data_IF_782457760818
#
_entry.id   IF_782457760818
#
_cell.length_a   1.000
_cell.length_b   1.000
_cell.length_c   1.000
_cell.angle_alpha   90.00
_cell.angle_beta   90.00
_cell.angle_gamma   90.00
#
_symmetry.space_group_name_H-M   'P 1'
#
loop_
_entity.id
_entity.type
_entity.pdbx_description
1 polymer ?
#
# COMPACT_ATOMS: atom_id res chain seq x y z
N UNK A 1 28.55 6.90 -9.87
CA UNK A 1 28.14 5.92 -9.01
C UNK A 1 27.31 4.48 -9.90
N UNK A 2 28.15 3.34 -9.73
CA UNK A 2 27.04 2.47 -10.25
C UNK A 2 26.19 2.20 -9.22
N UNK A 3 25.20 1.95 -9.56
CA UNK A 3 23.42 1.65 -8.60
C UNK A 3 23.44 0.14 -8.56
N UNK A 4 23.52 -0.33 -7.27
CA UNK A 4 23.38 -1.55 -6.73
C UNK A 4 21.90 -2.51 -6.68
N UNK A 5 21.10 -3.40 -7.31
CA UNK A 5 20.40 -3.82 -6.71
C UNK A 5 20.05 -4.74 -5.79
N UNK A 6 19.36 -4.36 -5.09
CA UNK A 6 19.17 -5.60 -3.96
C UNK A 6 18.97 -6.47 -4.06
N UNK A 7 19.28 -7.87 -3.41
CA UNK A 7 18.57 -8.75 -4.01
C UNK A 7 17.51 -9.51 -2.65
N UNK A 8 16.22 -9.74 -3.04
CA UNK A 8 15.60 -10.09 -2.42
C UNK A 8 15.90 -11.33 -1.85
N UNK A 9 16.63 -12.72 -1.63
CA UNK A 9 16.73 -13.30 -0.90
C UNK A 9 17.54 -13.10 0.22
N UNK A 10 18.41 -11.97 0.19
CA UNK A 10 19.18 -11.52 1.71
C UNK A 10 18.44 -10.68 2.39
N UNK A 11 17.01 -10.13 2.22
CA UNK A 11 15.92 -9.65 2.91
C UNK A 11 14.86 -11.05 3.51
N UNK A 12 14.56 -11.96 2.70
CA UNK A 12 13.43 -12.69 2.77
C UNK A 12 14.34 -13.75 2.87
N UNK A 13 14.76 -14.31 3.81
CA UNK A 13 15.23 -15.93 3.78
C UNK A 13 14.43 -16.87 3.93
N UNK A 14 14.29 -17.81 3.06
CA UNK A 14 13.18 -19.03 3.24
C UNK A 14 12.13 -18.92 2.34
N UNK A 15 10.77 -20.00 3.16
CA UNK A 15 9.60 -19.90 2.77
C UNK A 15 8.03 -19.23 3.31
N UNK A 16 8.84 -18.68 4.33
CA UNK A 16 7.97 -17.91 5.28
C UNK A 16 7.39 -16.56 4.80
N UNK A 17 6.74 -16.12 6.01
CA UNK A 17 6.21 -14.28 5.67
C UNK A 17 7.26 -13.55 5.04
N UNK A 18 6.95 -13.03 3.73
CA UNK A 18 7.94 -12.03 3.03
C UNK A 18 7.91 -10.68 3.73
N UNK A 19 7.83 -10.62 5.20
CA UNK A 19 8.35 -9.33 5.78
C UNK A 19 9.44 -9.37 6.34
N UNK A 20 10.50 -8.25 6.48
CA UNK A 20 11.44 -8.36 7.51
C UNK A 20 11.88 -7.10 7.86
N UNK A 21 12.69 -6.85 8.65
CA UNK A 21 12.58 -5.84 9.69
C UNK A 21 14.11 -5.56 9.70
N UNK A 22 14.74 -4.11 9.52
CA UNK A 22 16.03 -3.74 9.51
C UNK A 22 15.82 -2.68 10.38
N UNK A 23 17.27 -2.42 11.23
CA UNK A 23 17.28 -0.62 11.91
C UNK A 23 18.75 -0.47 11.86
N UNK A 24 18.83 0.96 11.39
CA UNK A 24 20.07 1.84 11.18
C UNK A 24 19.99 2.54 12.69
N UNK A 25 21.35 2.73 12.87
CA UNK A 25 21.61 3.34 14.44
C UNK A 25 22.66 4.08 14.76
N UNK A 26 22.64 5.51 14.39
CA UNK A 26 23.55 6.14 14.11
C UNK A 26 23.84 6.41 12.75
N UNK A 27 25.08 6.56 12.61
CA UNK A 27 25.87 7.16 11.24
C UNK A 27 26.85 6.24 11.17
N UNK A 28 27.40 5.05 11.49
CA UNK A 28 27.82 3.91 11.12
C UNK A 28 27.74 3.64 9.64
N UNK A 29 28.69 3.50 8.44
CA UNK A 29 28.42 3.17 7.08
C UNK A 29 27.64 1.94 7.06
N UNK A 30 28.15 1.00 7.85
CA UNK A 30 27.39 -0.43 7.55
C UNK A 30 27.12 -0.58 8.85
N UNK A 31 26.11 -1.37 9.18
CA UNK A 31 25.36 -1.92 10.30
C UNK A 31 24.81 -3.39 10.81
N UNK A 32 24.77 -3.65 9.43
CA UNK A 32 24.28 -5.07 9.35
C UNK A 32 24.53 -5.29 7.66
N UNK A 33 24.58 -7.00 8.10
CA UNK A 33 25.18 -8.02 6.37
C UNK A 33 23.95 -7.44 5.48
N UNK A 34 24.52 -6.95 3.88
CA UNK A 34 23.33 -5.99 3.15
C UNK A 34 23.17 -4.65 3.61
N UNK A 35 23.11 -4.01 4.71
CA UNK A 35 23.32 -2.63 4.82
C UNK A 35 23.48 -2.01 3.22
N UNK A 36 22.87 -1.60 2.36
CA UNK A 36 23.07 -0.47 1.73
C UNK A 36 22.11 1.47 1.46
N UNK A 37 22.51 1.81 2.97
CA UNK A 37 21.45 2.95 3.25
C UNK A 37 22.44 3.86 2.75
N UNK A 38 23.90 3.59 2.92
CA UNK A 38 25.08 5.31 1.67
C UNK A 38 24.65 4.76 1.12
N UNK A 39 24.44 3.67 -0.10
CA UNK A 39 24.69 3.24 -1.01
C UNK A 39 23.58 3.14 -1.98
N UNK A 40 23.34 3.96 -3.70
CA UNK A 40 22.67 3.91 -4.33
C UNK A 40 22.24 2.54 -4.74
N UNK A 41 21.40 2.24 -4.69
CA UNK A 41 20.25 0.89 -4.67
C UNK A 41 19.28 1.16 -5.00
N UNK A 42 18.91 -0.25 -5.55
CA UNK A 42 17.17 -0.43 -6.13
C UNK A 42 16.36 -1.88 -5.62
N UNK A 43 15.48 -2.12 -5.61
CA UNK A 43 14.75 -2.99 -5.01
C UNK A 43 13.74 -3.42 -5.80
N UNK A 44 12.83 -4.94 -5.63
CA UNK A 44 11.61 -5.04 -6.31
C UNK A 44 10.80 -5.39 -5.29
N UNK A 45 10.84 -5.20 -3.98
CA UNK A 45 9.74 -5.13 -2.48
C UNK A 45 9.55 -3.81 -2.35
N UNK A 46 8.72 -4.02 -1.90
CA UNK A 46 8.37 -2.26 -0.84
C UNK A 46 9.06 -2.03 0.68
N UNK A 47 9.70 -0.83 0.64
CA UNK A 47 10.04 -0.46 1.80
C UNK A 47 9.41 0.87 2.74
N UNK A 48 8.71 0.51 3.88
CA UNK A 48 8.41 1.48 4.96
C UNK A 48 9.70 2.03 5.35
N UNK A 49 9.92 3.28 5.36
CA UNK A 49 11.27 4.00 6.05
C UNK A 49 10.25 5.01 7.14
N UNK A 50 10.89 4.29 8.33
CA UNK A 50 10.61 4.73 9.74
C UNK A 50 11.36 6.20 10.75
N UNK A 51 11.31 7.06 10.56
CA UNK A 51 12.45 7.98 10.70
C UNK A 51 12.50 8.38 12.51
N UNK A 52 13.24 7.72 13.27
CA UNK A 52 12.91 7.70 14.60
C UNK A 52 13.76 8.79 15.47
N UNK A 53 14.68 8.69 15.01
CA UNK A 53 16.11 10.32 15.73
C UNK A 53 16.88 10.60 14.50
N UNK A 54 17.57 11.65 14.92
CA UNK A 54 18.25 12.70 13.98
C UNK A 54 17.28 13.29 12.41
N UNK A 55 18.95 12.56 11.66
CA UNK A 55 18.36 13.25 10.35
C UNK A 55 19.58 12.90 9.35
N UNK A 56 19.08 13.67 7.85
CA UNK A 56 20.59 13.81 7.02
C UNK A 56 19.82 14.17 5.36
N UNK A 57 19.95 13.38 4.57
CA UNK A 57 19.83 13.71 3.27
C UNK A 57 19.04 12.25 2.47
N UNK A 58 18.15 12.05 2.39
CA UNK A 58 16.92 10.97 1.33
C UNK A 58 16.86 11.10 0.23
N UNK A 59 18.11 10.65 -0.51
CA UNK A 59 18.03 10.76 -2.36
C UNK A 59 16.86 9.46 -2.96
N UNK A 60 15.71 10.22 -3.77
CA UNK A 60 15.06 9.44 -4.21
C UNK A 60 14.36 9.85 -5.67
N UNK A 61 15.16 8.31 -6.64
CA UNK A 61 15.09 9.27 -8.16
C UNK A 61 15.93 10.34 -8.36
N UNK A 62 16.78 10.84 -7.86
CA UNK A 62 17.79 11.91 -8.36
C UNK A 62 17.28 13.28 -7.39
N UNK A 63 16.26 13.29 -6.80
CA UNK A 63 15.73 13.90 -5.74
C UNK A 63 15.88 14.08 -4.36
N UNK A 64 16.45 14.94 -3.94
CA UNK A 64 16.70 14.71 -2.27
C UNK A 64 15.70 15.27 -1.41
N UNK A 65 15.36 14.71 -0.01
CA UNK A 65 14.53 15.36 0.86
C UNK A 65 15.49 15.41 1.73
N UNK A 66 15.44 17.01 2.56
CA UNK A 66 15.58 16.56 4.01
C UNK A 66 14.74 15.87 5.23
N UNK A 67 15.60 14.87 5.78
CA UNK A 67 14.83 14.08 6.42
C UNK A 67 15.14 14.10 8.26
N UNK A 68 13.56 14.09 9.12
CA UNK A 68 13.57 14.22 10.61
C UNK A 68 13.21 13.18 11.18
N UNK A 69 13.24 13.25 12.11
CA UNK A 69 12.32 12.58 13.47
C UNK A 69 11.21 12.37 12.66
N UNK A 70 10.22 11.40 12.93
CA UNK A 70 8.87 11.65 12.38
C UNK A 70 8.31 11.15 11.15
N UNK A 71 9.61 11.36 9.92
CA UNK A 71 9.79 11.41 8.84
C UNK A 71 9.19 9.99 8.44
N UNK A 72 8.02 9.66 7.26
CA UNK A 72 8.32 8.25 6.95
C UNK A 72 7.79 8.58 5.62
N UNK A 73 8.82 7.48 4.62
CA UNK A 73 8.65 7.26 3.13
C UNK A 73 7.70 5.74 2.75
N UNK A 74 7.15 5.57 1.35
CA UNK A 74 7.81 4.36 1.00
C UNK A 74 8.29 4.38 -0.76
N UNK A 75 9.11 3.41 -0.42
CA UNK A 75 10.07 2.64 -1.55
C UNK A 75 9.32 1.71 -2.54
N UNK A 76 9.18 2.37 -3.45
CA UNK A 76 8.67 0.73 -4.51
C UNK A 76 8.94 0.39 -5.64
N UNK A 77 8.76 -0.34 -6.25
CA UNK A 77 8.87 -0.44 -7.98
C UNK A 77 10.17 -0.05 -8.56
N UNK A 78 11.45 -0.86 -7.96
CA UNK A 78 12.51 -0.57 -8.37
C UNK A 78 13.11 1.01 -8.29
N UNK A 79 12.68 2.04 -7.53
CA UNK A 79 12.80 3.40 -7.18
C UNK A 79 14.41 3.53 -6.79
N UNK A 80 15.08 4.34 -7.17
CA UNK A 80 16.43 4.42 -6.80
C UNK A 80 16.31 5.35 -5.36
N UNK A 81 17.31 5.09 -4.46
CA UNK A 81 17.42 5.73 -3.50
C UNK A 81 18.68 5.40 -2.48
N UNK A 82 19.07 6.15 -1.54
CA UNK A 82 19.89 5.99 -0.12
C UNK A 82 19.99 7.08 0.37
N UNK A 83 20.61 7.44 1.71
CA UNK A 83 20.73 8.16 2.35
C UNK A 83 22.46 8.81 2.32
N UNK A 84 22.61 10.31 2.45
CA UNK A 84 23.69 10.99 2.42
C UNK A 84 23.42 12.35 3.63
N UNK A 85 24.52 12.48 4.23
CA UNK A 85 24.62 13.71 5.33
C UNK A 85 23.83 13.16 6.57
N UNK A 86 24.10 11.95 6.84
CA UNK A 86 23.43 11.31 8.07
C UNK A 86 24.53 11.71 9.41
N UNK A 87 23.36 12.44 10.28
CA UNK A 87 23.41 13.09 11.81
C UNK A 87 22.31 12.22 12.77
N UNK A 88 23.30 11.24 13.41
CA UNK A 88 22.22 10.62 14.37
C UNK A 88 21.22 10.17 14.10
N UNK A 89 21.42 9.93 13.11
CA UNK A 89 20.28 9.20 12.07
C UNK A 89 19.81 7.55 12.93
N UNK A 90 18.49 7.45 13.22
CA UNK A 90 17.80 6.01 13.60
C UNK A 90 16.55 6.01 12.77
N UNK A 91 16.16 4.86 12.14
CA UNK A 91 15.41 4.68 11.37
C UNK A 91 15.14 2.93 11.37
N UNK A 92 13.94 2.34 11.25
CA UNK A 92 13.24 1.49 10.90
C UNK A 92 12.89 0.88 9.60
N UNK A 93 13.47 0.34 9.07
CA UNK A 93 12.73 -0.43 7.69
C UNK A 93 12.17 -1.29 7.67
N UNK A 94 11.02 -1.45 6.78
CA UNK A 94 10.31 -2.45 7.37
C UNK A 94 9.53 -2.95 5.13
N UNK A 95 10.59 -3.52 5.27
CA UNK A 95 10.54 -4.38 3.97
C UNK A 95 9.48 -5.62 3.81
N UNK A 96 8.82 -5.54 2.61
CA UNK A 96 7.76 -6.31 2.64
C UNK A 96 7.26 -6.54 1.41
N UNK A 97 6.64 -8.16 0.77
CA UNK A 97 6.57 -8.48 -0.83
C UNK A 97 4.83 -7.79 -0.60
N UNK A 98 4.80 -6.61 -1.47
CA UNK A 98 3.01 -6.10 -1.41
C UNK A 98 2.49 -7.13 -2.30
N UNK A 99 3.22 -8.29 -3.50
CA UNK A 99 2.77 -9.12 -4.33
C UNK A 99 1.65 -10.31 -3.20
N UNK A 100 2.53 -10.75 -2.07
CA UNK A 100 2.34 -11.35 -1.08
C UNK A 100 1.01 -10.83 -0.03
N UNK A 101 1.01 -9.79 0.08
CA UNK A 101 0.54 -8.91 1.14
C UNK A 101 -0.77 -8.48 0.34
N UNK A 102 -0.91 -8.44 -0.92
CA UNK A 102 -2.09 -8.16 -1.64
C UNK A 102 -3.19 -8.98 -1.25
N UNK A 103 -3.64 -9.63 -0.58
CA UNK A 103 -4.63 -9.88 -0.26
C UNK A 103 -5.45 -9.25 0.96
N UNK A 104 -4.40 -9.18 1.90
CA UNK A 104 -4.59 -8.52 3.53
C UNK A 104 -4.96 -7.05 3.19
N UNK A 105 -3.61 -6.43 2.09
CA UNK A 105 -4.07 -5.01 2.00
C UNK A 105 -5.26 -4.51 1.17
N UNK A 106 -6.02 -5.56 0.49
CA UNK A 106 -7.46 -5.35 0.13
C UNK A 106 -8.35 -5.14 1.32
N UNK A 107 -8.01 -5.12 2.26
CA UNK A 107 -9.09 -4.54 3.42
C UNK A 107 -8.92 -3.40 3.69
N UNK A 108 -8.24 -2.64 3.20
CA UNK A 108 -7.15 -1.15 3.65
C UNK A 108 -7.82 -0.73 2.50
N UNK A 109 -7.96 -0.88 1.77
CA UNK A 109 -8.49 0.03 0.70
C UNK A 109 -9.66 0.87 0.86
N UNK A 110 -10.06 0.52 1.69
CA UNK A 110 -11.51 0.80 2.66
C UNK A 110 -11.13 2.01 3.21
N UNK A 111 -9.69 2.38 3.75
CA UNK A 111 -9.45 3.36 3.96
C UNK A 111 -8.57 4.66 3.06
N UNK A 112 -9.05 5.89 2.97
CA UNK A 112 -9.02 6.85 2.20
C UNK A 112 -7.36 7.37 2.51
N UNK A 113 -6.99 7.32 3.38
CA UNK A 113 -5.40 7.19 3.71
C UNK A 113 -4.40 6.45 3.72
N UNK A 114 -4.95 5.30 3.91
CA UNK A 114 -4.47 4.11 3.10
C UNK A 114 -3.86 4.13 1.42
N UNK A 115 -5.00 4.83 1.02
CA UNK A 115 -4.73 4.32 -0.87
C UNK A 115 -3.99 5.37 -0.80
N UNK A 116 -4.24 6.87 -0.17
CA UNK A 116 -3.65 8.10 -0.35
C UNK A 116 -1.71 7.93 -0.32
N UNK A 117 -1.50 6.92 0.90
CA UNK A 117 -0.26 7.12 1.22
C UNK A 117 0.42 6.24 0.62
N UNK A 118 0.11 4.64 0.89
CA UNK A 118 0.49 3.79 -0.40
C UNK A 118 0.52 3.29 -1.61
N UNK A 119 -0.91 4.01 -2.48
CA UNK A 119 -1.15 3.47 -3.56
C UNK A 119 -0.98 5.30 -4.53
N UNK A 120 -0.91 6.29 -3.95
CA UNK A 120 -0.94 7.22 -5.06
C UNK A 120 0.27 7.59 -4.42
N UNK A 121 0.83 8.52 -3.45
CA UNK A 121 1.37 9.03 -3.14
C UNK A 121 3.56 8.82 -3.84
N UNK A 122 3.70 7.43 -3.86
CA UNK A 122 4.71 6.91 -4.92
C UNK A 122 4.84 7.81 -5.83
N UNK A 123 3.59 7.16 -6.36
CA UNK A 123 3.19 7.54 -8.19
C UNK A 123 3.62 9.42 -8.40
N UNK A 124 2.61 9.73 -7.71
CA UNK A 124 3.18 11.02 -7.43
C UNK A 124 4.17 12.22 -7.27
N UNK A 125 5.77 11.22 -6.78
CA UNK A 125 6.75 11.58 -6.25
C UNK A 125 7.52 11.32 -7.41
N UNK A 126 7.83 9.64 -7.98
CA UNK A 126 8.22 9.90 -9.15
C UNK A 126 8.13 11.12 -10.30
N UNK A 127 7.02 11.39 -10.26
CA UNK A 127 6.09 12.16 -11.30
C UNK A 127 6.68 13.78 -10.97
N UNK A 128 7.47 14.00 -10.46
CA UNK A 128 8.13 15.18 -9.62
C UNK A 128 7.06 16.29 -9.40
N UNK A 129 6.07 16.00 -9.13
CA UNK A 129 4.63 16.53 -8.96
C UNK A 129 4.47 16.83 -7.53
N UNK A 130 5.18 16.02 -6.24
CA UNK A 130 5.24 16.03 -5.02
C UNK A 130 6.61 16.33 -4.25
N UNK A 131 6.52 16.81 -3.64
CA UNK A 131 7.78 16.74 -2.60
C UNK A 131 6.86 16.67 -1.73
N UNK A 132 6.53 15.46 -0.49
CA UNK A 132 5.65 16.11 0.24
C UNK A 132 6.62 14.06 1.46
N UNK A 133 6.66 13.92 2.30
CA UNK A 133 6.83 13.47 2.95
C UNK A 133 5.79 13.26 3.95
N UNK A 134 4.99 12.10 4.96
CA UNK A 134 4.32 12.33 5.91
C UNK A 134 5.41 12.47 7.19
N UNK A 135 4.93 12.98 8.13
CA UNK A 135 5.38 13.89 8.99
C UNK A 135 4.65 13.72 10.14
N UNK A 136 5.22 12.63 11.59
CA UNK A 136 4.03 12.13 12.18
C UNK A 136 4.68 12.95 13.51
N UNK A 137 2.91 13.35 14.46
CA UNK A 137 3.55 13.52 15.62
C UNK A 137 4.12 12.65 16.55
N UNK A 138 4.47 13.33 17.62
CA UNK A 138 5.21 12.81 18.90
C UNK A 138 4.70 11.75 19.21
N UNK A 139 3.53 11.71 19.49
CA UNK A 139 2.48 10.68 20.01
C UNK A 139 2.02 9.61 19.74
N UNK A 140 2.13 9.62 18.26
CA UNK A 140 1.78 8.39 17.33
C UNK A 140 3.00 8.17 17.23
N UNK A 141 4.57 8.63 17.07
CA UNK A 141 5.84 7.81 17.08
C UNK A 141 6.05 7.05 18.10
N UNK A 142 5.12 7.51 19.22
CA UNK A 142 5.32 6.72 20.53
C UNK A 142 5.00 5.38 20.37
N UNK A 143 3.76 5.39 19.80
CA UNK A 143 2.87 4.32 19.83
C UNK A 143 3.52 3.49 18.82
N UNK A 144 3.79 4.41 17.72
CA UNK A 144 4.59 3.31 16.55
C UNK A 144 6.08 2.38 17.25
N UNK A 145 6.54 2.80 17.78
CA UNK A 145 8.00 2.47 18.41
C UNK A 145 7.97 1.00 18.62
N UNK A 146 6.71 1.45 20.03
CA UNK A 146 6.22 -0.08 20.65
C UNK A 146 5.59 -1.35 19.42
N UNK A 147 4.89 -0.67 18.61
CA UNK A 147 4.97 -1.88 17.45
C UNK A 147 6.14 -2.18 16.90
N UNK A 148 7.15 -1.22 16.41
CA UNK A 148 8.08 -1.90 15.80
C UNK A 148 9.13 -2.22 16.88
N UNK A 149 9.40 -2.37 17.88
CA UNK A 149 10.21 -2.63 18.75
C UNK A 149 9.59 -4.46 18.91
N UNK A 150 8.03 -4.51 18.91
CA UNK A 150 7.82 -5.93 18.84
C UNK A 150 7.60 -6.60 17.72
N UNK A 151 7.95 -6.02 16.22
CA UNK A 151 8.43 -6.73 15.19
C UNK A 151 9.40 -7.36 15.37
N UNK A 152 10.77 -6.09 15.64
CA UNK A 152 11.99 -6.60 15.89
C UNK A 152 11.86 -8.17 17.33
N UNK A 153 11.43 -7.98 17.80
CA UNK A 153 11.31 -9.01 19.07
C UNK A 153 10.80 -10.55 18.30
N UNK A 154 9.91 -10.53 17.90
CA UNK A 154 9.19 -11.30 16.52
C UNK A 154 9.92 -12.31 15.61
N UNK A 155 10.53 -11.32 15.14
CA UNK A 155 11.53 -11.34 13.80
C UNK A 155 12.53 -12.08 14.51
N UNK A 156 13.29 -11.71 15.51
CA UNK A 156 14.32 -12.55 16.46
C UNK A 156 13.86 -13.87 17.24
N UNK A 157 12.61 -14.32 17.37
CA UNK A 157 11.80 -15.12 18.11
C UNK A 157 12.02 -16.64 17.47
N UNK A 158 12.10 -16.24 16.20
CA UNK A 158 11.72 -17.60 15.62
C UNK A 158 11.20 -18.46 15.94
N UNK A 159 9.41 -18.09 16.91
CA UNK A 159 8.34 -18.76 17.49
C UNK A 159 7.82 -19.24 16.26
N UNK A 160 6.95 -20.33 16.10
CA UNK A 160 5.97 -20.43 15.67
C UNK A 160 4.99 -19.39 15.64
N UNK A 161 4.44 -18.83 14.61
CA UNK A 161 3.25 -18.02 14.39
C UNK A 161 3.91 -16.21 14.27
N UNK A 162 5.33 -16.18 14.49
CA UNK A 162 6.12 -15.14 13.93
C UNK A 162 6.04 -14.70 13.01
N UNK A 163 5.34 -15.14 12.32
CA UNK A 163 5.26 -14.67 10.87
C UNK A 163 3.70 -14.11 11.08
N UNK A 164 2.96 -15.00 11.12
CA UNK A 164 1.44 -13.85 11.59
C UNK A 164 1.53 -12.55 12.62
N UNK A 165 2.94 -12.66 13.31
CA UNK A 165 2.20 -11.91 14.32
C UNK A 165 2.66 -10.79 14.02
N UNK A 166 4.19 -10.72 12.93
CA UNK A 166 4.80 -9.57 12.28
C UNK A 166 3.54 -9.23 11.60
N UNK A 167 2.67 -9.74 10.17
CA UNK A 167 1.83 -9.36 9.31
C UNK A 167 0.61 -8.28 10.26
N UNK A 168 0.23 -9.05 11.98
CA UNK A 168 -0.46 -8.55 11.98
C UNK A 168 -0.39 -6.99 12.46
N UNK A 169 1.26 -7.02 13.12
CA UNK A 169 1.87 -5.62 13.47
C UNK A 169 1.76 -5.07 12.05
N UNK A 170 2.58 -5.27 11.49
CA UNK A 170 2.22 -4.28 9.78
C UNK A 170 0.85 -3.89 9.67
N UNK A 171 0.16 -4.66 9.70
CA UNK A 171 -1.53 -4.45 9.05
C UNK A 171 -1.61 -3.29 10.36
N UNK A 172 -1.22 -3.08 11.80
CA UNK A 172 -1.59 -2.23 12.44
C UNK A 172 -0.77 -0.72 12.20
N UNK A 173 0.46 -0.97 11.78
CA UNK A 173 1.10 -0.01 11.44
C UNK A 173 0.45 0.80 10.40
N UNK A 174 0.06 -0.21 9.60
CA UNK A 174 -0.52 0.66 7.97
C UNK A 174 -1.78 1.74 8.39
N UNK A 175 -2.73 0.84 9.51
CA UNK A 175 -3.79 1.84 10.11
C UNK A 175 -3.41 2.47 10.50
N UNK A 176 -2.58 2.76 11.35
CA UNK A 176 -2.19 4.30 12.08
C UNK A 176 -1.49 5.10 10.94
N UNK A 177 -1.40 5.06 10.00
CA UNK A 177 0.00 5.94 9.28
C UNK A 177 -1.51 6.60 7.96
N UNK A 178 -2.52 5.40 8.09
CA UNK A 178 -3.85 5.87 7.03
C UNK A 178 -4.07 6.89 7.79
N UNK A 179 -4.60 6.73 9.38
CA UNK A 179 -5.56 7.57 10.10
C UNK A 179 -4.61 8.86 9.97
N UNK A 180 -3.38 8.99 10.04
CA UNK A 180 -2.90 10.23 10.50
C UNK A 180 -2.53 10.83 9.29
N UNK A 181 -2.36 10.38 8.01
CA UNK A 181 -2.29 11.09 6.69
C UNK A 181 -4.22 11.49 6.43
N UNK A 182 -4.93 10.50 7.19
CA UNK A 182 -6.42 11.76 7.10
C UNK A 182 -6.55 13.11 7.71
N UNK A 183 -5.21 13.19 8.15
CA UNK A 183 -5.35 14.46 8.88
C UNK A 183 -4.55 15.51 8.56
N UNK A 184 -3.85 15.33 7.64
CA UNK A 184 -2.78 16.27 7.12
C UNK A 184 -3.49 17.32 6.66
N UNK A 185 -3.17 18.37 6.76
CA UNK A 185 -3.41 19.75 6.29
C UNK A 185 -2.81 20.32 5.15
N UNK A 186 -1.71 19.79 4.72
CA UNK A 186 -1.09 19.77 3.53
C UNK A 186 -2.25 19.63 2.16
N UNK A 187 -2.13 20.90 1.33
CA UNK A 187 -2.86 20.80 0.30
C UNK A 187 -2.24 19.87 -0.79
N UNK A 188 -1.41 19.30 -1.23
CA UNK A 188 -1.43 18.64 -1.85
C UNK A 188 -1.84 16.86 -1.16
N UNK A 189 -1.61 16.92 0.25
CA UNK A 189 -1.80 15.54 0.84
C UNK A 189 -3.23 15.39 0.62
N UNK A 190 -4.07 16.62 0.57
CA UNK A 190 -5.36 16.48 0.54
C UNK A 190 -6.11 16.06 -0.78
N UNK A 191 -4.63 16.14 -1.96
CA UNK A 191 -5.25 16.17 -3.19
C UNK A 191 -4.80 14.47 -3.44
N UNK A 192 -3.94 14.15 -2.61
CA UNK A 192 -3.82 12.41 -2.57
C UNK A 192 -4.96 11.92 -2.17
N UNK A 193 -5.75 12.58 -0.91
CA UNK A 193 -6.46 11.97 -0.03
C UNK A 193 -7.90 12.11 -0.59
N UNK A 194 -8.58 12.75 -1.31
CA UNK A 194 -9.51 12.70 -2.64
C UNK A 194 -9.40 11.65 -3.82
N UNK A 195 -8.46 11.37 -4.15
CA UNK A 195 -8.26 9.95 -5.39
C UNK A 195 -8.09 9.06 -4.09
N UNK A 196 -7.41 8.58 -2.93
CA UNK A 196 -7.95 7.71 -1.83
C UNK A 196 -9.07 7.38 -1.60
N UNK A 197 -10.28 8.56 -1.32
CA UNK A 197 -11.21 8.70 -1.49
C UNK A 197 -12.29 8.06 -2.52
N UNK A 198 -11.92 8.35 -3.50
CA UNK A 198 -12.44 7.48 -4.70
C UNK A 198 -12.30 5.62 -4.30
N UNK A 199 -11.40 5.59 -4.47
CA UNK A 199 -11.19 4.03 -3.86
C UNK A 199 -12.05 3.24 -2.89
N UNK A 200 -12.23 4.42 -1.23
CA UNK A 200 -12.21 3.93 -0.63
C UNK A 200 -13.89 4.09 -1.01
N UNK A 201 -14.68 4.86 -1.22
CA UNK A 201 -16.19 5.22 -1.21
C UNK A 201 -16.27 3.93 -2.56
N UNK A 202 -15.58 3.64 -3.51
CA UNK A 202 -15.66 2.48 -4.50
C UNK A 202 -16.11 1.36 -3.50
N UNK A 203 -14.68 0.49 -2.62
CA UNK A 203 -14.73 -0.27 -2.31
C UNK A 203 -16.19 -0.71 -0.91
N UNK A 204 -16.43 0.69 -0.51
CA UNK A 204 -17.58 0.52 0.67
C UNK A 204 -19.07 0.64 0.19
N UNK A 205 -19.46 1.27 -1.60
CA UNK A 205 -20.42 1.22 -2.10
C UNK A 205 -20.28 0.77 -3.42
N UNK A 206 -19.70 -0.23 -3.57
CA UNK A 206 -19.42 -0.91 -4.85
C UNK A 206 -20.64 -1.42 -5.65
N UNK A 207 -21.98 -1.21 -4.90
CA UNK A 207 -23.05 -1.65 -5.94
C UNK A 207 -23.92 -0.14 -6.63
N UNK A 208 -23.28 0.90 -5.71
CA UNK A 208 -23.69 2.30 -6.62
C UNK A 208 -23.60 2.33 -8.17
N UNK A 209 -24.32 2.92 -8.37
CA UNK A 209 -24.16 3.28 -9.77
C UNK A 209 -22.70 4.78 -10.29
N UNK A 210 -21.78 4.01 -10.07
CA UNK A 210 -20.63 5.00 -9.88
C UNK A 210 -19.95 5.67 -11.71
N UNK A 211 -19.85 6.05 -12.34
CA UNK A 211 -19.07 6.73 -13.18
C UNK A 211 -18.26 7.62 -13.08
N UNK A 212 -17.44 8.31 -14.22
CA UNK A 212 -16.36 8.51 -14.51
C UNK A 212 -16.21 10.28 -13.90
N UNK A 213 -17.60 10.56 -14.27
CA UNK A 213 -17.84 11.67 -14.16
C UNK A 213 -17.87 12.13 -12.29
N UNK A 214 -18.50 11.31 -11.75
CA UNK A 214 -18.83 11.27 -10.31
C UNK A 214 -17.43 11.00 -9.80
N UNK A 215 -16.57 10.11 -9.89
CA UNK A 215 -15.37 9.73 -9.72
C UNK A 215 -14.40 10.99 -9.73
N UNK A 216 -14.19 11.54 -10.89
CA UNK A 216 -13.48 12.49 -11.12
C UNK A 216 -13.91 13.94 -10.48
N UNK A 217 -15.18 14.03 -10.07
CA UNK A 217 -15.82 15.20 -9.06
C UNK A 217 -15.49 15.04 -7.33
N UNK A 218 -15.24 13.68 -7.38
CA UNK A 218 -14.53 13.62 -5.72
C UNK A 218 -13.24 13.80 -6.02
N UNK A 219 -12.79 13.20 -6.70
CA UNK A 219 -10.98 13.11 -6.86
C UNK A 219 -10.60 14.76 -6.94
N UNK A 220 -11.79 15.70 -7.28
CA UNK A 220 -11.25 17.30 -7.17
C UNK A 220 -10.65 17.50 -9.08
N UNK A 221 -10.48 16.54 -10.34
CA UNK A 221 -10.00 16.85 -11.58
C UNK A 221 -10.54 16.29 -12.89
N UNK A 222 -9.76 17.03 -13.64
CA UNK A 222 -10.73 16.66 -15.10
C UNK A 222 -10.91 15.26 -15.48
N UNK A 223 -12.04 14.43 -15.61
CA UNK A 223 -12.24 13.18 -16.09
C UNK A 223 -10.87 12.58 -16.59
N UNK A 224 -9.76 13.34 -17.59
CA UNK A 224 -9.06 12.94 -18.61
C UNK A 224 -7.88 12.34 -17.67
N UNK A 225 -7.87 13.82 -16.48
CA UNK A 225 -6.44 13.26 -15.65
C UNK A 225 -6.59 12.64 -14.71
N UNK A 226 -8.18 12.13 -14.66
CA UNK A 226 -8.18 11.32 -13.24
C UNK A 226 -8.28 9.87 -14.32
N UNK A 227 -8.70 9.92 -15.20
CA UNK A 227 -8.47 8.82 -15.71
C UNK A 227 -7.37 7.54 -15.83
N UNK A 228 -6.01 9.06 -16.40
CA UNK A 228 -4.53 8.91 -16.27
C UNK A 228 -3.73 8.17 -14.85
N UNK A 229 -4.48 9.05 -14.29
CA UNK A 229 -3.61 9.00 -12.52
C UNK A 229 -3.97 7.37 -11.87
N UNK A 230 -5.44 6.80 -11.73
CA UNK A 230 -6.12 6.39 -11.77
C UNK A 230 -5.07 4.97 -12.27
N UNK A 231 -5.44 4.74 -13.82
CA UNK A 231 -4.65 3.63 -14.30
C UNK A 231 -3.48 3.43 -13.94
N UNK A 232 -2.27 4.71 -14.10
CA UNK A 232 -1.31 4.27 -13.49
C UNK A 232 -1.27 3.67 -12.40
N UNK A 233 -1.88 4.21 -11.02
CA UNK A 233 -2.05 3.71 -9.82
C UNK A 233 -2.50 2.40 -9.78
N UNK A 234 -3.39 1.68 -10.75
CA UNK A 234 -4.35 0.56 -10.16
C UNK A 234 -4.06 -0.29 -11.33
N UNK A 235 -3.00 0.09 -12.54
CA UNK A 235 -3.21 -0.96 -13.76
C UNK A 235 -4.64 -1.05 -14.81
N UNK A 236 -5.59 -0.34 -14.41
CA UNK A 236 -6.97 -0.73 -14.75
C UNK A 236 -7.67 1.07 -15.15
N UNK A 237 -8.83 0.55 -15.26
CA UNK A 237 -9.78 1.82 -15.44
C UNK A 237 -10.48 1.69 -14.33
N UNK A 238 -11.25 3.04 -14.25
CA UNK A 238 -11.53 3.36 -12.34
C UNK A 238 -13.11 1.89 -12.81
N UNK A 239 -13.85 2.18 -14.37
CA UNK A 239 -15.67 1.30 -14.24
C UNK A 239 -14.77 0.00 -13.77
N UNK A 240 -13.41 -0.72 -14.92
CA UNK A 240 -12.89 -1.75 -14.95
C UNK A 240 -12.70 -2.49 -13.59
N UNK A 241 -12.22 -1.15 -12.92
CA UNK A 241 -11.59 -1.89 -11.47
C UNK A 241 -12.87 -1.94 -10.41
N UNK A 242 -13.99 -1.40 -10.68
CA UNK A 242 -15.17 -1.49 -9.83
C UNK A 242 -15.77 -2.90 -10.17
N UNK A 243 -15.60 -3.22 -11.91
CA UNK A 243 -16.43 -4.17 -12.77
C UNK A 243 -15.84 -5.70 -12.15
N UNK A 244 -14.75 -5.70 -11.56
CA UNK A 244 -14.04 -6.53 -10.65
C UNK A 244 -14.21 -6.98 -10.01
N UNK A 245 -14.19 -5.52 -8.64
CA UNK A 245 -14.45 -5.79 -7.48
C UNK A 245 -16.07 -6.14 -7.00
N UNK A 246 -16.95 -5.78 -8.03
CA UNK A 246 -17.78 -6.30 -7.64
C UNK A 246 -18.60 -7.98 -7.98
N UNK A 247 -17.36 -8.33 -8.82
CA UNK A 247 -17.46 -10.10 -9.45
C UNK A 247 -16.55 -10.66 -8.10
N UNK A 248 -16.25 -9.92 -8.11
CA UNK A 248 -15.11 -10.33 -6.57
C UNK A 248 -15.99 -10.32 -5.05
N UNK A 249 -16.68 -9.56 -4.90
CA UNK A 249 -17.97 -9.07 -4.06
C UNK A 249 -18.72 -10.48 -4.31
N UNK A 250 -19.55 -10.65 -5.17
CA UNK A 250 -20.35 -11.47 -5.81
C UNK A 250 -19.68 -13.07 -5.15
N UNK A 251 -18.26 -13.34 -6.12
CA UNK A 251 -17.96 -14.74 -5.42
C UNK A 251 -17.99 -15.11 -3.94
N UNK A 252 -17.88 -13.90 -2.99
CA UNK A 252 -18.06 -14.33 -1.44
C UNK A 252 -19.31 -14.50 -0.99
N UNK A 253 -19.95 -13.67 -1.81
CA UNK A 253 -21.79 -14.16 -1.55
C UNK A 253 -22.07 -15.72 -2.14
N UNK A 254 -21.56 -16.01 -3.48
CA UNK A 254 -22.22 -17.58 -3.99
C UNK A 254 -21.50 -18.43 -2.83
N UNK A 255 -20.46 -18.09 -2.12
CA UNK A 255 -20.09 -19.48 -1.09
C UNK A 255 -20.68 -19.07 0.38
N UNK A 256 -21.14 -17.73 0.64
CA UNK A 256 -21.25 -17.50 2.11
C UNK A 256 -23.23 -17.41 2.06
N UNK A 257 -23.56 -17.19 1.25
CA UNK A 257 -24.97 -17.56 1.12
C UNK A 257 -26.15 -18.13 0.52
N UNK A 258 -27.51 -18.49 0.70
CA UNK A 258 -28.07 -19.19 -0.19
C UNK A 258 -29.03 -18.49 -1.09
N UNK A 259 -28.68 -16.73 -1.39
CA UNK A 259 -29.07 -16.31 -2.42
C UNK A 259 -29.22 -16.51 -3.62
N UNK A 260 -29.99 -16.50 -4.29
CA UNK A 260 -30.20 -16.67 -5.88
C UNK A 260 -29.10 -16.16 -6.91
N UNK A 261 -28.50 -16.54 -7.81
CA UNK A 261 -27.59 -15.64 -8.65
C UNK A 261 -28.10 -14.55 -9.55
N UNK A 262 -29.33 -13.95 -9.56
CA UNK A 262 -29.76 -13.05 -9.48
C UNK A 262 -29.74 -12.34 -8.55
N UNK A 263 -30.14 -12.47 -7.38
CA UNK A 263 -30.68 -11.58 -6.03
C UNK A 263 -28.50 -10.50 -6.11
N UNK A 264 -27.90 -12.10 -6.18
CA UNK A 264 -26.16 -11.77 -5.78
C UNK A 264 -26.34 -10.81 -6.64
N UNK A 265 -26.53 -11.05 -8.14
CA UNK A 265 -26.23 -10.06 -8.93
C UNK A 265 -26.83 -8.20 -8.69
N UNK A 266 -27.82 -8.31 -8.41
CA UNK A 266 -28.36 -7.30 -7.84
C UNK A 266 -27.62 -6.30 -6.66
N UNK A 267 -27.47 -7.61 -6.16
CA UNK A 267 -26.88 -6.80 -4.29
C UNK A 267 -24.92 -6.14 -5.18
N UNK A 268 -24.53 -6.80 -5.88
CA UNK A 268 -22.93 -6.46 -6.35
C UNK A 268 -23.96 -5.11 -7.28
N UNK A 269 -24.79 -5.01 -7.59
CA UNK A 269 -24.89 -3.99 -8.39
C UNK A 269 -24.50 -3.75 -9.79
N UNK A 270 -25.23 -4.79 -10.41
CA UNK A 270 -25.43 -5.57 -11.96
C UNK A 270 -26.73 -5.22 -12.58
N UNK A 271 -27.22 -4.72 -12.83
CA UNK A 271 -28.65 -4.63 -13.51
C UNK A 271 -29.21 -5.42 -14.33
N UNK A 272 -28.42 -6.11 -15.06
CA UNK A 272 -28.84 -7.57 -15.71
C UNK A 272 -27.85 -8.62 -15.15
N UNK A 273 -28.45 -9.78 -15.01
CA UNK A 273 -27.89 -10.85 -14.34
C UNK A 273 -26.86 -11.83 -15.28
N UNK A 274 -27.74 -11.93 -16.61
CA UNK A 274 -27.10 -12.53 -18.00
C UNK A 274 -25.10 -11.37 -18.33
N UNK A 275 -25.75 -10.56 -18.21
CA UNK A 275 -24.23 -9.36 -18.06
C UNK A 275 -23.41 -9.93 -17.00
N UNK A 276 -24.21 -10.03 -15.85
CA UNK A 276 -23.12 -10.28 -14.27
C UNK A 276 -22.55 -11.99 -14.58
N UNK A 277 -23.57 -12.74 -15.30
CA UNK A 277 -22.63 -14.28 -15.44
C UNK A 277 -21.80 -14.40 -16.46
N UNK A 278 -21.67 -13.50 -17.43
CA UNK A 278 -21.00 -13.01 -18.73
C UNK A 278 -19.46 -12.97 -18.14
N UNK A 279 -19.63 -11.35 -17.30
CA UNK A 279 -18.30 -11.12 -16.50
C UNK A 279 -17.76 -11.61 -15.43
N UNK A 280 -18.39 -13.00 -15.06
CA UNK A 280 -17.99 -13.66 -13.72
C UNK A 280 -17.22 -14.86 -14.33
N UNK A 281 -17.41 -15.35 -15.61
CA UNK A 281 -17.37 -16.24 -16.48
C UNK A 281 -16.03 -15.81 -16.81
N UNK A 282 -15.84 -14.43 -17.24
CA UNK A 282 -14.61 -14.21 -17.97
C UNK A 282 -13.40 -13.74 -16.76
N UNK A 283 -14.13 -13.80 -15.77
CA UNK A 283 -13.06 -13.26 -14.43
C UNK A 283 -12.67 -14.82 -14.02
N UNK A 284 -13.06 -15.55 -13.69
CA UNK A 284 -12.99 -16.45 -12.78
C UNK A 284 -12.96 -17.94 -14.05
N UNK A 285 -13.03 -17.80 -15.24
CA UNK A 285 -13.10 -18.81 -16.45
C UNK A 285 -14.47 -20.21 -15.90
N UNK A 286 -15.25 -19.76 -15.25
CA UNK A 286 -16.20 -20.83 -14.54
C UNK A 286 -17.95 -19.82 -14.11
N UNK A 287 -18.93 -20.14 -14.65
CA UNK A 287 -20.33 -19.77 -14.17
C UNK A 287 -20.28 -19.44 -12.60
N UNK A 288 -21.22 -18.37 -12.16
CA UNK A 288 -21.53 -18.32 -10.98
C UNK A 288 -22.25 -19.66 -10.51
N UNK A 289 -22.78 -20.17 -11.15
CA UNK A 289 -23.79 -21.63 -10.47
C UNK A 289 -22.49 -22.89 -10.37
N UNK A 290 -21.49 -22.87 -11.44
CA UNK A 290 -20.24 -23.81 -11.30
C UNK A 290 -19.67 -23.42 -9.87
N UNK A 291 -19.18 -22.05 -9.81
CA UNK A 291 -18.58 -21.16 -8.82
C UNK A 291 -19.00 -22.00 -7.61
N UNK A 292 -20.13 -21.72 -7.04
CA UNK A 292 -20.80 -22.21 -5.96
C UNK A 292 -21.07 -23.66 -5.51
N UNK A 293 -21.03 -24.33 -6.45
CA UNK A 293 -20.60 -25.79 -6.51
C UNK A 293 -19.18 -26.62 -5.60
N UNK A 294 -18.24 -25.39 -6.40
CA UNK A 294 -17.32 -26.25 -6.01
C UNK A 294 -16.61 -25.89 -4.31
N UNK A 295 -17.65 -24.92 -3.86
CA UNK A 295 -17.13 -24.43 -2.93
C UNK A 295 -18.19 -24.41 -1.55
#
# INVERSE_FOLDING_TARGET
MKTVKAVRSDFFPGEGCPIAMRTIQGDAPIQHEGDLTDIRHTHDFAELIIITRGGGMHWIDGISYEVAAGDIFLIQDNTEHYFQERHDLEMYNIMFDDKYLAEHLRSLRSLSGFNAFFLFEPIFRRRHAFMSKLHLAPELMNSLRKNLNGMLAEERSGLPGSDLMMLSKVLEIFVLIAREYSRSSNSKAQTLYRLGEVISRMENQYSENWTVARLSRIAAMAPSTFLGVFKEAMGTSPIEYLLNLRITKAAGLLVNSQKSITEIAQDCGFNDSNYFSRQFRNYYNCSPREYRKRF
#
